data_IF_579510965551
#
_entry.id   IF_579510965551
#
_cell.length_a   1.000
_cell.length_b   1.000
_cell.length_c   1.000
_cell.angle_alpha   90.00
_cell.angle_beta   90.00
_cell.angle_gamma   90.00
#
_symmetry.space_group_name_H-M   'P 1'
#
loop_
_entity.id
_entity.type
_entity.pdbx_description
1 polymer ?
#
# COMPACT_ATOMS: atom_id res chain seq x y z
N UNK A 1 -6.70 -4.56 -2.57
CA UNK A 1 -7.10 -3.39 -2.51
C UNK A 1 -8.92 -4.20 -3.11
N UNK A 2 -9.70 -4.10 -2.28
CA UNK A 2 -10.73 -4.09 -2.13
C UNK A 2 -12.02 -3.33 -2.00
N UNK A 3 -13.04 -3.23 -2.69
CA UNK A 3 -14.21 -2.29 -2.42
C UNK A 3 -15.41 -2.56 -1.58
N UNK A 4 -15.47 -3.28 -1.38
CA UNK A 4 -16.35 -4.44 -0.84
C UNK A 4 -17.87 -3.81 -1.07
N UNK A 5 -18.25 -3.44 -2.31
CA UNK A 5 -18.92 -2.96 -2.63
C UNK A 5 -20.00 -1.46 -1.65
N UNK A 6 -19.01 -1.17 -1.25
CA UNK A 6 -19.40 0.37 -0.29
C UNK A 6 -19.53 -0.02 1.09
N UNK A 7 -19.38 -1.16 1.51
CA UNK A 7 -19.33 -1.44 3.24
C UNK A 7 -18.15 -1.05 3.61
N UNK A 8 -18.20 -0.10 4.32
CA UNK A 8 -16.97 -0.09 5.44
C UNK A 8 -17.09 -0.69 6.82
N UNK A 9 -18.09 -1.87 6.94
CA UNK A 9 -18.16 -2.91 7.70
C UNK A 9 -17.08 -3.72 7.60
N UNK A 10 -17.70 -4.32 6.23
CA UNK A 10 -16.71 -6.11 5.68
C UNK A 10 -15.62 -5.83 5.74
N UNK A 11 -14.89 -4.76 5.54
CA UNK A 11 -13.01 -4.94 5.75
C UNK A 11 -12.88 -5.31 6.99
N UNK A 12 -13.30 -5.00 8.23
CA UNK A 12 -12.45 -5.09 9.18
C UNK A 12 -13.11 -6.77 9.42
N UNK A 13 -13.63 -7.42 9.35
CA UNK A 13 -13.88 -8.56 9.17
C UNK A 13 -13.69 -9.64 8.37
N UNK A 14 -13.21 -8.66 7.47
CA UNK A 14 -12.21 -9.72 6.30
C UNK A 14 -10.67 -10.12 5.80
N UNK A 15 -10.46 -8.62 6.22
CA UNK A 15 -8.46 -8.37 6.83
C UNK A 15 -7.99 -9.42 7.86
N UNK A 16 -8.73 -9.18 8.97
CA UNK A 16 -7.87 -9.26 9.99
C UNK A 16 -8.05 -11.21 10.65
N UNK A 17 -8.95 -11.95 9.42
CA UNK A 17 -9.51 -13.18 10.03
C UNK A 17 -8.56 -14.06 9.24
N UNK A 18 -8.10 -15.20 10.17
CA UNK A 18 -6.85 -16.27 9.53
C UNK A 18 -7.57 -16.62 7.95
N UNK A 19 -6.16 -16.93 6.98
CA UNK A 19 -6.58 -17.02 5.67
C UNK A 19 -7.06 -18.91 5.89
N UNK A 20 -6.80 -19.18 6.64
CA UNK A 20 -7.09 -20.89 6.81
C UNK A 20 -8.53 -21.02 7.93
N UNK A 21 -9.06 -19.74 8.44
CA UNK A 21 -10.34 -19.99 9.23
C UNK A 21 -11.96 -20.79 7.96
N UNK A 22 -11.94 -21.79 7.88
CA UNK A 22 -12.40 -22.28 6.83
C UNK A 22 -14.18 -21.43 6.71
N UNK A 23 -14.62 -21.52 7.66
CA UNK A 23 -16.11 -21.22 8.12
C UNK A 23 -16.73 -19.39 7.71
N UNK A 24 -14.93 -18.58 8.07
CA UNK A 24 -15.35 -16.98 8.24
C UNK A 24 -15.20 -17.14 6.55
N UNK A 25 -13.92 -17.58 5.83
CA UNK A 25 -13.36 -17.60 4.52
C UNK A 25 -14.61 -17.37 3.77
N UNK A 26 -15.73 -18.87 4.17
CA UNK A 26 -16.63 -18.69 3.17
C UNK A 26 -18.43 -17.36 3.55
N UNK A 27 -17.66 -16.73 4.39
CA UNK A 27 -18.51 -15.83 4.89
C UNK A 27 -18.08 -14.14 4.49
N UNK A 28 -16.89 -14.19 4.57
CA UNK A 28 -16.22 -12.89 4.29
C UNK A 28 -15.59 -12.80 2.89
N UNK A 29 -16.34 -12.53 1.58
CA UNK A 29 -15.53 -12.07 0.12
C UNK A 29 -14.58 -11.06 0.16
N UNK A 30 -13.62 -10.83 -0.47
CA UNK A 30 -12.48 -9.88 -0.84
C UNK A 30 -12.72 -9.07 -2.05
N UNK A 31 -13.90 -8.91 -2.39
CA UNK A 31 -14.07 -8.40 -3.82
C UNK A 31 -12.92 -7.58 -4.09
N UNK A 32 -12.23 -7.45 -5.79
CA UNK A 32 -11.33 -6.84 -6.17
C UNK A 32 -11.88 -5.63 -6.53
N UNK A 33 -11.40 -4.37 -6.28
CA UNK A 33 -12.20 -2.93 -7.00
C UNK A 33 -11.93 -3.19 -8.35
N UNK A 34 -13.48 -2.57 -8.72
CA UNK A 34 -13.61 -2.22 -10.55
C UNK A 34 -12.13 -1.96 -11.04
N UNK A 35 -12.55 -2.35 -12.03
CA UNK A 35 -11.29 -2.38 -13.29
C UNK A 35 -11.61 -2.12 -14.51
N UNK A 36 -10.97 -1.40 -15.34
CA UNK A 36 -11.12 -1.52 -16.74
C UNK A 36 -10.72 -2.68 -17.42
N UNK A 37 -11.05 -2.53 -18.71
CA UNK A 37 -10.67 -3.83 -19.43
C UNK A 37 -9.16 -4.27 -19.33
N UNK A 38 -8.20 -3.64 -19.71
CA UNK A 38 -6.78 -3.64 -19.85
C UNK A 38 -6.98 -3.96 -18.32
N UNK A 39 -7.46 -3.81 -16.72
CA UNK A 39 -7.14 -4.07 -15.76
C UNK A 39 -6.34 -3.09 -15.16
N UNK A 40 -6.54 -1.83 -15.37
CA UNK A 40 -6.26 -0.59 -14.80
C UNK A 40 -7.35 -0.50 -13.93
N UNK A 41 -7.00 -0.17 -12.34
CA UNK A 41 -8.21 0.42 -11.59
C UNK A 41 -8.81 1.31 -11.85
N UNK A 42 -10.30 1.24 -11.62
CA UNK A 42 -11.43 2.43 -11.36
C UNK A 42 -10.87 3.21 -10.49
N UNK A 43 -10.91 2.68 -9.24
CA UNK A 43 -10.77 2.83 -7.71
C UNK A 43 -10.00 2.50 -6.81
N UNK A 44 -8.85 3.40 -6.01
CA UNK A 44 -8.12 2.87 -5.62
C UNK A 44 -7.70 3.56 -4.25
N UNK A 45 -6.91 2.56 -2.65
CA UNK A 45 -7.14 3.44 -1.43
C UNK A 45 -6.69 4.88 -1.74
N UNK A 46 -6.55 5.95 -0.91
CA UNK A 46 -6.96 7.18 -1.25
C UNK A 46 -5.45 7.35 -1.23
N UNK A 47 -4.66 7.49 -0.41
CA UNK A 47 -3.28 7.41 -0.62
C UNK A 47 -2.48 7.02 -1.49
N UNK A 48 -3.01 6.00 -2.37
CA UNK A 48 -2.35 5.80 -3.58
C UNK A 48 -3.11 7.16 -4.76
N UNK A 49 -3.95 7.17 -5.03
CA UNK A 49 -4.25 8.59 -5.65
C UNK A 49 -3.71 9.59 -5.16
N UNK A 50 -3.37 9.81 -3.47
CA UNK A 50 -2.54 11.23 -3.90
C UNK A 50 -0.80 11.23 -4.41
N UNK A 51 -0.74 9.98 -4.05
CA UNK A 51 0.92 9.26 -4.93
C UNK A 51 1.01 9.43 -6.41
N UNK A 52 -0.46 9.20 -6.99
CA UNK A 52 -0.52 9.00 -8.46
C UNK A 52 -0.87 10.79 -9.11
N UNK A 53 -1.46 11.52 -8.26
CA UNK A 53 -1.24 12.98 -8.29
C UNK A 53 0.44 13.81 -8.35
N UNK A 54 0.93 13.37 -7.20
CA UNK A 54 1.94 13.67 -6.93
C UNK A 54 2.95 13.77 -7.32
N UNK A 55 2.72 12.44 -8.42
CA UNK A 55 4.07 11.72 -9.62
C UNK A 55 3.33 13.13 -10.90
N UNK A 56 2.05 12.92 -11.00
CA UNK A 56 1.56 13.75 -11.93
C UNK A 56 2.13 15.16 -11.80
N UNK A 57 2.17 15.92 -10.88
CA UNK A 57 2.31 16.92 -10.64
C UNK A 57 3.72 17.18 -10.59
N UNK A 58 4.61 16.45 -10.54
CA UNK A 58 5.82 16.42 -10.57
C UNK A 58 7.05 15.36 -11.97
N UNK A 59 5.68 15.86 -12.91
CA UNK A 59 6.33 15.90 -14.68
C UNK A 59 6.70 14.19 -15.17
N UNK A 60 6.02 13.06 -14.14
CA UNK A 60 5.63 12.06 -14.79
C UNK A 60 5.00 11.89 -15.93
N UNK A 61 5.16 11.00 -16.50
CA UNK A 61 3.69 10.85 -17.63
C UNK A 61 2.64 10.10 -17.24
N UNK A 62 1.51 10.53 -18.07
CA UNK A 62 0.57 9.23 -17.61
C UNK A 62 0.29 8.50 -17.93
N UNK A 63 1.06 7.79 -19.34
CA UNK A 63 1.38 6.64 -19.70
C UNK A 63 2.42 5.49 -18.69
N UNK A 64 2.97 6.68 -18.14
CA UNK A 64 4.27 5.81 -17.51
C UNK A 64 3.89 5.55 -15.85
N UNK A 65 2.80 5.71 -15.22
CA UNK A 65 2.47 5.41 -14.23
C UNK A 65 0.69 5.05 -14.45
N UNK A 66 0.72 3.33 -13.80
CA UNK A 66 -0.68 2.29 -13.40
C UNK A 66 -0.58 1.73 -12.36
N UNK A 67 -1.76 2.03 -11.68
CA UNK A 67 -2.37 1.94 -10.94
C UNK A 67 -3.38 0.17 -11.02
N UNK A 68 -2.97 -1.13 -10.44
CA UNK A 68 -3.84 -2.07 -10.68
C UNK A 68 -3.92 -3.11 -9.49
N UNK A 69 -5.06 -3.86 -9.42
CA UNK A 69 -5.40 -4.85 -8.51
C UNK A 69 -4.07 -6.15 -8.45
N UNK A 70 -3.33 -6.45 -7.81
CA UNK A 70 -2.22 -7.93 -7.53
C UNK A 70 -3.01 -8.63 -8.70
N UNK A 71 -4.18 -9.04 -8.93
CA UNK A 71 -4.93 -10.07 -10.08
C UNK A 71 -4.06 -9.89 -11.10
N UNK A 72 -3.89 -8.18 -11.74
CA UNK A 72 -3.27 -7.75 -12.87
C UNK A 72 -2.35 -8.17 -13.14
N UNK A 73 -0.99 -8.34 -12.23
CA UNK A 73 0.39 -8.08 -12.17
C UNK A 73 0.88 -8.51 -13.04
N UNK A 74 0.38 -10.00 -13.97
CA UNK A 74 1.07 -10.52 -15.15
C UNK A 74 0.65 -9.83 -16.51
N UNK A 75 -0.22 -8.84 -16.50
CA UNK A 75 -0.23 -8.29 -17.55
C UNK A 75 0.54 -7.00 -17.78
N UNK A 76 0.45 -6.48 -16.76
CA UNK A 76 1.82 -5.18 -16.23
C UNK A 76 3.25 -5.02 -16.14
N UNK A 77 3.57 -6.01 -15.45
CA UNK A 77 4.51 -6.36 -14.92
C UNK A 77 5.57 -6.75 -16.46
N UNK A 78 6.55 -6.00 -16.83
CA UNK A 78 7.69 -6.37 -17.74
C UNK A 78 8.85 -6.16 -17.59
N UNK A 79 10.02 -5.84 -19.02
CA UNK A 79 11.07 -5.69 -18.86
C UNK A 79 11.22 -4.57 -19.20
N UNK A 80 9.94 -3.43 -19.29
CA UNK A 80 9.83 -1.90 -19.14
C UNK A 80 10.07 -1.43 -17.92
N UNK A 81 9.74 -1.79 -16.96
CA UNK A 81 8.51 -1.95 -15.25
C UNK A 81 10.23 -1.43 -14.65
N UNK A 82 10.50 -0.35 -14.35
CA UNK A 82 11.33 0.08 -13.11
C UNK A 82 11.37 0.32 -11.79
N UNK A 83 9.78 0.29 -11.34
CA UNK A 83 9.28 0.46 -10.04
C UNK A 83 8.16 0.01 -9.48
N UNK A 84 7.87 -0.43 -8.88
CA UNK A 84 6.60 -1.16 -8.21
C UNK A 84 6.75 -0.94 -7.14
N UNK A 85 5.53 -0.10 -6.87
CA UNK A 85 5.13 0.58 -5.52
C UNK A 85 3.58 0.15 -5.30
N UNK A 86 3.83 -0.31 -3.92
CA UNK A 86 3.18 -1.47 -2.72
C UNK A 86 3.03 -0.89 -1.63
N UNK A 87 1.83 -0.34 -1.76
CA UNK A 87 0.73 0.40 -0.40
C UNK A 87 0.35 -1.00 0.79
N UNK A 88 0.40 -0.90 2.09
CA UNK A 88 -0.02 -1.73 2.48
C UNK A 88 -0.32 -1.04 4.39
N UNK A 89 -1.50 -1.54 4.61
CA UNK A 89 -2.11 -1.53 6.07
C UNK A 89 -0.99 -2.50 7.07
N UNK A 90 -1.60 -3.71 7.10
CA UNK A 90 -0.43 -4.12 7.86
C UNK A 90 0.27 -5.83 6.91
N UNK A 91 0.72 -4.98 6.20
CA UNK A 91 1.92 -6.32 5.69
C UNK A 91 2.56 -7.48 6.20
N UNK A 92 2.66 -7.28 7.55
CA UNK A 92 2.77 -8.62 8.19
C UNK A 92 1.93 -8.89 10.01
N UNK A 93 0.78 -8.52 9.74
CA UNK A 93 -0.53 -8.95 10.50
C UNK A 93 -0.11 -8.72 11.87
N UNK A 94 0.35 -7.36 12.55
CA UNK A 94 1.45 -6.87 13.36
C UNK A 94 0.13 -6.15 14.04
N UNK A 95 -0.95 -5.90 13.14
CA UNK A 95 -2.12 -4.76 14.18
C UNK A 95 -2.70 -5.38 14.87
N UNK A 96 -3.33 -4.40 16.31
CA UNK A 96 -4.33 -5.15 17.28
C UNK A 96 -5.25 -5.79 16.74
N UNK A 97 -6.35 -5.81 15.59
CA UNK A 97 -7.05 -5.88 14.94
C UNK A 97 -6.63 -7.13 14.51
N UNK A 98 -5.82 -7.84 13.35
CA UNK A 98 -5.14 -8.73 13.13
C UNK A 98 -4.56 -9.73 13.74
N UNK A 99 -3.88 -9.23 15.18
CA UNK A 99 -3.68 -10.20 15.94
C UNK A 99 -5.03 -10.92 17.22
N UNK A 100 -5.32 -9.54 17.78
CA UNK A 100 -6.87 -10.57 17.87
C UNK A 100 -7.19 -11.43 17.83
N UNK A 101 -8.06 -11.18 16.27
CA UNK A 101 -8.75 -11.83 15.39
C UNK A 101 -8.35 -13.28 14.95
N UNK A 102 -7.08 -12.95 14.79
CA UNK A 102 -6.12 -14.80 14.11
C UNK A 102 -5.86 -15.04 15.57
N UNK A 103 -5.74 -14.79 16.75
CA UNK A 103 -5.79 -15.52 18.28
C UNK A 103 -6.92 -16.13 18.58
N UNK A 104 -8.15 -15.16 18.53
CA UNK A 104 -8.99 -15.80 18.85
C UNK A 104 -10.00 -16.52 18.29
N UNK A 105 -9.85 -16.35 16.35
CA UNK A 105 -10.90 -17.42 15.91
C UNK A 105 -10.08 -17.77 14.44
N UNK A 106 -8.96 -17.27 14.41
CA UNK A 106 -7.84 -17.96 13.71
C UNK A 106 -6.79 -19.03 13.96
N UNK A 107 -6.60 -19.40 15.27
CA UNK A 107 -5.89 -20.24 16.02
C UNK A 107 -4.56 -20.38 15.53
N UNK A 108 -4.40 -19.03 16.08
CA UNK A 108 -2.59 -18.63 16.05
C UNK A 108 -1.88 -18.41 14.53
N UNK A 109 -3.11 -18.59 13.41
CA UNK A 109 -2.63 -18.57 11.97
C UNK A 109 -2.29 -17.35 11.32
N UNK A 110 -1.65 -17.05 10.07
CA UNK A 110 -1.18 -15.82 9.53
C UNK A 110 -2.69 -15.11 9.32
N UNK A 111 -2.29 -13.84 9.17
CA UNK A 111 -3.82 -13.19 9.01
C UNK A 111 -4.02 -12.97 7.08
N UNK A 112 -4.73 -12.46 6.33
CA UNK A 112 -4.97 -12.59 5.15
C UNK A 112 -4.61 -11.49 4.86
N UNK A 113 -4.02 -10.22 5.55
CA UNK A 113 -3.50 -9.52 5.13
C UNK A 113 -1.79 -9.68 5.06
N UNK A 114 -1.14 -10.55 6.03
CA UNK A 114 0.36 -10.82 5.77
C UNK A 114 0.41 -11.78 4.90
N UNK A 115 -0.99 -12.66 4.82
CA UNK A 115 -0.85 -13.82 3.14
C UNK A 115 -0.87 -13.22 2.43
N UNK A 116 -1.82 -12.49 1.79
CA UNK A 116 -1.91 -11.79 0.78
C UNK A 116 -0.65 -10.91 0.38
N UNK A 117 -0.06 -9.79 1.61
CA UNK A 117 1.18 -9.50 1.39
C UNK A 117 2.12 -10.39 0.57
N UNK A 118 2.97 -11.39 1.62
CA UNK A 118 3.65 -12.00 1.31
C UNK A 118 3.58 -12.72 0.18
N UNK A 119 2.37 -13.81 -0.47
CA UNK A 119 1.97 -14.15 -1.61
C UNK A 119 2.24 -13.26 -3.01
N UNK A 120 2.04 -12.36 -2.59
CA UNK A 120 2.23 -10.83 -3.62
C UNK A 120 3.86 -10.55 -3.86
N UNK A 121 4.52 -10.32 -2.92
CA UNK A 121 5.91 -10.47 -2.99
C UNK A 121 6.66 -11.35 -3.39
N UNK A 122 6.37 -12.50 -2.96
CA UNK A 122 6.63 -13.98 -3.95
C UNK A 122 6.44 -14.58 -5.19
N UNK A 123 6.17 -13.68 -5.68
CA UNK A 123 5.66 -13.70 -7.13
C UNK A 123 6.97 -14.17 -8.02
N UNK A 124 6.56 -14.74 -8.66
CA UNK A 124 8.24 -14.83 -9.58
C UNK A 124 8.29 -14.04 -10.33
N UNK A 125 7.38 -13.34 -10.73
CA UNK A 125 7.72 -11.90 -12.12
C UNK A 125 8.44 -11.08 -10.74
N UNK A 126 8.57 -11.01 -9.40
CA UNK A 126 9.40 -9.96 -9.52
C UNK A 126 10.42 -10.34 -9.52
N UNK A 127 11.04 -11.55 -9.32
CA UNK A 127 12.47 -12.24 -9.80
C UNK A 127 12.82 -12.67 -11.18
N UNK A 128 11.44 -12.02 -12.10
CA UNK A 128 11.60 -12.47 -13.45
C UNK A 128 12.66 -10.91 -14.13
N UNK A 129 11.53 -9.91 -13.91
CA UNK A 129 11.61 -8.29 -13.90
C UNK A 129 12.86 -7.89 -13.17
N UNK A 130 12.80 -8.05 -11.82
CA UNK A 130 13.79 -7.36 -11.28
C UNK A 130 13.46 -5.82 -11.20
N UNK A 131 12.39 -5.34 -11.15
CA UNK A 131 12.07 -3.51 -10.84
C UNK A 131 12.67 -3.30 -9.11
N UNK A 132 12.73 -2.34 -9.08
CA UNK A 132 12.82 -1.66 -7.75
C UNK A 132 11.52 -1.82 -6.99
N UNK A 133 11.66 -2.27 -5.96
CA UNK A 133 10.10 -2.84 -5.02
C UNK A 133 10.44 -1.52 -3.77
N UNK A 134 9.09 -0.70 -3.80
CA UNK A 134 9.15 0.19 -3.09
C UNK A 134 7.93 -0.10 -1.69
N UNK A 135 8.24 0.30 -1.10
CA UNK A 135 6.91 0.09 -0.01
C UNK A 135 6.49 0.88 1.19
N UNK A 136 4.99 1.66 0.69
CA UNK A 136 4.65 2.81 1.93
C UNK A 136 3.64 2.40 2.01
N UNK A 137 2.32 3.08 3.10
CA UNK A 137 1.39 3.07 3.71
C UNK A 137 1.41 3.01 5.00
N UNK A 138 0.32 2.53 5.86
CA UNK A 138 0.36 3.36 7.04
C UNK A 138 0.97 1.86 8.05
N UNK A 139 0.90 0.52 7.24
CA UNK A 139 1.71 -0.70 7.58
C UNK A 139 3.35 -0.60 7.59
N UNK A 140 3.70 0.08 6.44
CA UNK A 140 5.13 0.24 6.24
C UNK A 140 6.07 -0.24 7.22
N UNK A 141 6.14 0.51 8.32
CA UNK A 141 6.88 0.64 9.20
C UNK A 141 7.35 -0.83 9.73
N UNK A 142 6.84 -1.56 9.72
CA UNK A 142 6.70 -3.28 9.78
C UNK A 142 7.50 -4.08 9.45
N UNK A 143 7.64 -3.53 7.87
CA UNK A 143 8.68 -4.36 7.07
C UNK A 143 9.97 -3.37 6.87
N UNK A 144 10.55 -2.32 7.97
CA UNK A 144 11.52 -1.54 7.59
C UNK A 144 12.79 -2.61 7.98
N UNK A 145 13.04 -3.44 9.01
CA UNK A 145 14.05 -4.16 9.32
C UNK A 145 14.49 -4.63 8.43
N UNK A 146 15.87 -4.77 8.41
CA UNK A 146 16.95 -5.14 7.47
C UNK A 146 16.72 -6.82 6.60
N UNK A 147 15.82 -7.67 8.16
CA UNK A 147 15.79 -9.01 7.68
C UNK A 147 14.38 -9.42 6.93
N UNK A 148 13.30 -8.59 7.57
CA UNK A 148 12.42 -8.16 6.66
C UNK A 148 12.38 -7.90 5.34
N UNK A 149 12.91 -6.77 4.85
CA UNK A 149 13.21 -6.12 3.72
C UNK A 149 13.93 -7.23 3.02
N UNK A 150 14.95 -8.20 3.06
CA UNK A 150 15.62 -9.24 2.58
C UNK A 150 14.87 -10.39 2.03
N UNK A 151 14.08 -10.76 3.47
CA UNK A 151 12.82 -11.64 2.88
C UNK A 151 11.64 -11.72 2.09
N UNK A 152 11.30 -10.34 2.10
CA UNK A 152 10.25 -10.14 0.87
C UNK A 152 11.16 -9.26 -0.45
N UNK A 153 12.10 -9.00 -0.48
CA UNK A 153 12.68 -8.41 -1.68
C UNK A 153 12.57 -6.95 -1.66
N UNK A 154 12.90 -6.16 -0.91
CA UNK A 154 12.14 -4.91 -0.51
C UNK A 154 13.14 -3.75 -1.00
N UNK A 155 13.22 -3.24 -1.55
CA UNK A 155 14.78 -2.39 -1.65
C UNK A 155 14.11 -1.14 -0.92
N UNK A 156 13.39 -0.14 -1.08
CA UNK A 156 12.86 0.80 -0.48
C UNK A 156 11.52 0.93 0.44
N UNK A 157 12.01 1.40 1.98
CA UNK A 157 10.72 1.54 2.88
C UNK A 157 9.96 3.16 2.96
N UNK A 158 9.17 3.41 2.72
CA UNK A 158 8.27 5.04 2.89
C UNK A 158 8.03 5.05 3.81
N UNK A 159 8.02 5.87 4.78
CA UNK A 159 7.58 6.12 6.76
C UNK A 159 6.97 7.66 6.54
N UNK A 160 5.98 7.52 6.23
CA UNK A 160 5.02 8.97 6.60
C UNK A 160 4.50 9.29 5.12
N UNK A 161 4.30 10.87 5.69
CA UNK A 161 3.20 11.25 4.46
C UNK A 161 4.37 11.38 3.01
N UNK A 162 3.76 10.65 1.61
CA UNK A 162 4.45 10.16 0.65
C UNK A 162 4.64 11.86 -0.63
N UNK A 163 3.39 12.85 -0.31
CA UNK A 163 3.43 13.77 -1.45
C UNK A 163 4.30 14.16 -2.18
N UNK A 164 5.68 14.92 -0.91
CA UNK A 164 6.68 15.58 -1.70
C UNK A 164 7.78 14.29 -1.75
N UNK A 165 8.13 13.19 -0.96
CA UNK A 165 8.90 12.64 -1.13
C UNK A 165 9.13 11.67 -1.71
N UNK A 166 8.29 10.93 -2.30
CA UNK A 166 8.14 9.80 -3.17
C UNK A 166 8.29 10.33 -4.64
N UNK A 167 7.90 11.67 -5.10
CA UNK A 167 8.52 11.73 -6.55
C UNK A 167 9.47 12.20 -6.82
N UNK A 168 9.91 12.89 -5.68
CA UNK A 168 11.77 12.88 -5.58
C UNK A 168 12.51 11.43 -5.36
N UNK A 169 12.25 10.54 -4.95
CA UNK A 169 12.89 9.14 -4.92
C UNK A 169 12.40 8.24 -6.30
N UNK A 170 11.53 8.78 -6.43
CA UNK A 170 10.97 7.62 -8.05
C UNK A 170 11.93 8.32 -8.63
N UNK A 171 12.26 9.97 -9.08
CA UNK A 171 12.96 10.27 -10.33
C UNK A 171 14.69 9.91 -9.87
N UNK A 172 15.21 9.91 -8.66
CA UNK A 172 16.45 9.15 -8.02
C UNK A 172 16.93 7.74 -8.63
N UNK A 173 15.68 6.93 -8.27
CA UNK A 173 15.54 5.36 -8.46
C UNK A 173 15.88 5.66 -10.12
N UNK A 174 14.96 6.48 -10.75
CA UNK A 174 14.50 6.43 -12.40
C UNK A 174 16.50 6.55 -13.02
N UNK A 175 17.04 7.55 -12.15
CA UNK A 175 18.27 7.89 -12.52
C UNK A 175 19.62 6.59 -12.18
N UNK A 176 19.42 5.93 -11.39
CA UNK A 176 20.15 4.70 -10.66
C UNK A 176 21.09 5.78 -9.84
N UNK A 177 20.52 6.79 -9.54
CA UNK A 177 20.73 7.58 -7.96
C UNK A 177 20.86 6.23 -6.78
N UNK A 178 22.12 6.35 -6.08
CA UNK A 178 21.81 6.36 -4.50
C UNK A 178 20.77 6.38 -3.92
N UNK A 179 19.89 5.81 -3.23
CA UNK A 179 18.65 6.04 -2.39
C UNK A 179 18.80 4.82 -0.88
N UNK A 180 18.23 5.56 0.08
CA UNK A 180 18.52 4.79 1.54
C UNK A 180 17.33 3.90 1.08
N UNK A 181 17.36 2.82 2.39
CA UNK A 181 16.81 1.43 2.27
C UNK A 181 15.47 1.63 2.75
N UNK A 182 15.35 2.51 4.00
CA UNK A 182 14.34 3.52 4.52
C UNK A 182 14.41 5.01 4.39
N UNK A 183 13.08 5.55 4.15
CA UNK A 183 12.90 6.79 3.86
C UNK A 183 12.16 7.30 4.62
N UNK A 184 12.31 8.14 5.73
CA UNK A 184 11.37 8.78 6.73
C UNK A 184 10.94 9.76 5.51
N UNK A 185 9.88 10.59 5.29
CA UNK A 185 9.24 11.68 4.53
C UNK A 185 9.25 12.65 5.44
N UNK A 186 9.27 13.69 4.64
CA UNK A 186 8.53 15.03 5.13
C UNK A 186 7.29 15.30 5.12
N UNK A 187 6.41 15.59 6.34
CA UNK A 187 5.07 16.06 6.42
C UNK A 187 4.73 17.52 5.65
N UNK A 188 4.05 17.94 4.33
CA UNK A 188 3.71 19.04 4.15
C UNK A 188 3.77 20.16 4.91
N UNK A 189 4.50 21.33 4.77
CA UNK A 189 3.89 22.63 5.46
C UNK A 189 2.41 23.21 5.09
N UNK A 190 2.72 23.52 3.66
CA UNK A 190 1.68 24.30 2.85
C UNK A 190 0.38 23.20 2.06
N UNK A 191 -0.99 23.76 2.49
CA UNK A 191 -1.70 23.04 1.53
C UNK A 191 -1.59 22.81 -0.05
N UNK A 192 -1.23 23.56 -0.70
CA UNK A 192 -0.56 23.56 -1.98
C UNK A 192 0.56 22.69 -2.19
N UNK A 193 1.25 21.97 -1.47
CA UNK A 193 2.07 20.51 -0.74
C UNK A 193 1.35 19.45 -1.34
N UNK A 194 -0.02 19.67 -1.39
CA UNK A 194 -0.66 18.24 -0.94
C UNK A 194 -1.76 18.46 -2.64
N UNK A 195 -1.45 16.96 -3.16
CA UNK A 195 -2.12 17.50 -4.50
C UNK A 195 -3.59 16.91 -4.76
N UNK A 196 -4.22 17.06 -5.51
CA UNK A 196 -5.84 16.81 -5.43
C UNK A 196 -5.38 15.98 -6.15
N UNK A 197 -6.13 14.66 -5.87
CA UNK A 197 -6.69 13.65 -6.87
C UNK A 197 -7.31 13.65 -8.43
N UNK A 198 -6.72 13.23 -8.86
CA UNK A 198 -7.63 13.24 -10.44
C UNK A 198 -8.30 11.64 -10.77
N UNK A 199 -8.49 10.83 -9.98
CA UNK A 199 -8.95 10.11 -9.96
C UNK A 199 -10.22 9.19 -8.69
N UNK A 200 -11.32 8.94 -8.87
CA UNK A 200 -11.86 8.23 -7.72
C UNK A 200 -11.12 7.29 -6.58
N UNK A 201 -11.55 7.35 -5.55
CA UNK A 201 -10.87 6.97 -4.32
C UNK A 201 -11.74 6.11 -3.45
N UNK A 202 -11.52 5.12 -3.15
CA UNK A 202 -12.55 3.66 -2.41
C UNK A 202 -13.07 4.21 -1.46
N UNK A 203 -14.57 4.04 -1.43
CA UNK A 203 -15.74 4.59 -0.43
C UNK A 203 -15.76 6.70 -0.61
N UNK A 204 -15.49 6.61 -2.07
CA UNK A 204 -15.35 8.53 -2.32
C UNK A 204 -14.49 8.95 -1.11
N UNK A 205 -13.55 8.57 -0.58
CA UNK A 205 -12.73 9.00 0.66
C UNK A 205 -12.51 10.43 0.30
N UNK A 206 -12.35 11.60 0.83
CA UNK A 206 -11.28 13.02 0.74
C UNK A 206 -10.97 13.10 2.23
N UNK A 207 -9.86 13.61 2.06
CA UNK A 207 -9.13 14.29 3.17
C UNK A 207 -9.23 15.29 3.15
N UNK A 208 -10.06 16.15 4.46
CA UNK A 208 -10.24 17.47 4.78
C UNK A 208 -9.00 17.93 6.18
N UNK A 209 -8.52 17.29 6.61
CA UNK A 209 -7.10 17.96 7.13
C UNK A 209 -6.60 16.24 7.59
N UNK A 210 -5.04 16.79 7.95
CA UNK A 210 -4.07 16.22 8.01
C UNK A 210 -3.39 16.02 9.91
N UNK A 211 -3.44 14.90 10.31
CA UNK A 211 -3.08 15.15 11.74
C UNK A 211 -4.48 15.16 12.70
N UNK A 212 -4.61 14.41 14.05
CA UNK A 212 -5.68 14.53 15.05
C UNK A 212 -5.45 15.85 16.03
N UNK A 213 -4.22 15.86 16.21
CA UNK A 213 -4.27 17.03 17.14
C UNK A 213 -4.30 17.37 19.01
N UNK A 214 -5.07 16.40 18.97
CA UNK A 214 -5.72 15.54 19.79
C UNK A 214 -4.65 15.37 21.28
N UNK A 215 -3.01 15.46 21.03
CA UNK A 215 -2.02 15.21 21.93
C UNK A 215 -2.18 13.51 22.73
N UNK A 216 -2.87 12.48 22.25
CA UNK A 216 -3.18 11.33 22.82
C UNK A 216 -1.83 10.64 23.22
N UNK A 217 -1.72 10.17 24.78
CA UNK A 217 0.27 10.28 25.37
C UNK A 217 0.19 8.03 24.17
N UNK A 218 -1.07 7.88 24.26
CA UNK A 218 -1.16 6.43 23.35
C UNK A 218 -0.80 6.19 21.74
N UNK A 219 -1.17 7.61 21.36
CA UNK A 219 -1.40 7.53 19.87
C UNK A 219 0.05 7.68 19.12
N UNK A 220 0.76 7.00 18.09
CA UNK A 220 1.94 7.19 17.68
C UNK A 220 1.44 7.92 16.43
N UNK A 221 0.94 8.10 15.63
CA UNK A 221 0.55 9.24 14.78
C UNK A 221 0.68 10.54 14.93
N UNK A 222 0.33 10.86 16.44
CA UNK A 222 0.31 12.57 16.88
C UNK A 222 1.93 12.47 17.58
N UNK A 223 2.94 11.66 17.41
CA UNK A 223 4.40 11.73 17.50
C UNK A 223 4.98 12.41 16.19
N UNK A 224 4.50 13.52 15.78
CA UNK A 224 5.91 14.23 14.97
C UNK A 224 6.75 14.66 15.62
#
# INVERSE_FOLDING_TARGET
MSDYNGNPVEPFFSGAISHRAFFFSLITRIPPVPSFEDGRAKIVPYGLRKIEAALLNNGFDENDIVIIHPKYLKRFLGPNTKIVGITSMDPVGMTYCDRTFTALVGFGDESRNAYAFRKLLHNKLFRKYSPKIVVGGAGAWQVRGKKMRQYFGIDHVIIGEGDITVPKIFKKILKNEPVPAVIKTESPQKDSEIPLIRGAAVFGTVEISRGCGRGCKFCTPNRR
#
